data_IF_991675465962
#
_entry.id   IF_991675465962
#
_cell.length_a   1.000
_cell.length_b   1.000
_cell.length_c   1.000
_cell.angle_alpha   90.00
_cell.angle_beta   90.00
_cell.angle_gamma   90.00
#
_symmetry.space_group_name_H-M   'P 1'
#
loop_
_entity.id
_entity.type
_entity.pdbx_description
1 polymer ?
#
# COMPACT_ATOMS: atom_id res chain seq x y z
N UNK A 1 -9.14 -2.19 11.41
CA UNK A 1 -9.28 -1.65 10.45
C UNK A 1 -9.79 -2.95 8.93
N UNK A 2 -10.24 -2.36 7.73
CA UNK A 2 -10.23 -3.39 6.72
C UNK A 2 -9.14 -3.07 5.69
N UNK A 3 -8.61 -4.06 5.40
CA UNK A 3 -7.40 -3.70 4.45
C UNK A 3 -8.25 -3.74 3.04
N UNK A 4 -8.05 -2.52 2.54
CA UNK A 4 -8.44 -1.86 0.92
C UNK A 4 -7.58 -2.73 -0.12
N UNK A 5 -6.45 -3.74 0.23
CA UNK A 5 -5.66 -4.90 -0.92
C UNK A 5 -6.49 -5.39 -1.64
N UNK A 6 -6.40 -5.81 -2.62
CA UNK A 6 -6.53 -6.20 -4.03
C UNK A 6 -5.81 -7.69 -4.71
N UNK A 7 -5.81 -8.75 -5.28
CA UNK A 7 -5.07 -8.89 -6.24
C UNK A 7 -5.48 -8.82 -7.09
N UNK A 8 -5.34 -8.76 -8.91
CA UNK A 8 -6.00 -8.36 -10.05
C UNK A 8 -5.49 -10.21 -10.63
N UNK A 9 -6.43 -10.70 -11.24
CA UNK A 9 -6.45 -12.26 -12.00
C UNK A 9 -5.19 -12.49 -12.41
N UNK A 10 -4.05 -11.76 -12.63
CA UNK A 10 -3.16 -11.85 -13.44
C UNK A 10 -1.54 -12.29 -12.07
N UNK A 11 -2.18 -12.04 -10.77
CA UNK A 11 -1.40 -11.54 -9.59
C UNK A 11 -0.91 -10.43 -8.94
N UNK A 12 -0.61 -9.71 -10.20
CA UNK A 12 -1.18 -7.91 -9.52
C UNK A 12 -1.40 -7.48 -8.12
N UNK A 13 -0.70 -7.21 -6.99
CA UNK A 13 -0.72 -6.54 -6.30
C UNK A 13 -1.43 -5.29 -6.11
N UNK A 14 -2.11 -4.64 -5.32
CA UNK A 14 -2.92 -3.38 -4.83
C UNK A 14 -2.72 -3.41 -3.59
N UNK A 15 -2.03 -2.67 -3.11
CA UNK A 15 -2.08 -1.67 -1.83
C UNK A 15 -2.33 0.03 -1.76
N UNK A 16 -3.16 0.79 -0.26
CA UNK A 16 -3.01 1.65 -0.14
C UNK A 16 -2.05 2.17 0.54
N UNK A 17 -1.64 3.19 0.50
CA UNK A 17 -0.85 4.16 1.66
C UNK A 17 -1.52 5.56 1.87
N UNK A 18 -1.76 6.10 2.84
CA UNK A 18 -2.13 7.87 2.98
C UNK A 18 -0.72 8.43 2.82
N UNK A 19 -1.20 9.43 1.88
CA UNK A 19 -0.06 10.58 1.54
C UNK A 19 1.05 11.07 2.82
N UNK A 20 0.30 11.21 4.23
CA UNK A 20 1.13 11.73 5.16
C UNK A 20 2.08 10.62 5.73
N UNK A 21 2.05 9.61 4.94
CA UNK A 21 2.68 8.14 5.78
C UNK A 21 4.09 8.14 4.66
N UNK A 22 3.56 8.76 3.23
CA UNK A 22 4.99 8.29 2.56
C UNK A 22 6.63 9.09 2.88
N UNK A 23 7.34 8.73 2.73
CA UNK A 23 8.45 9.39 4.09
C UNK A 23 10.15 8.65 2.71
N UNK A 24 10.23 10.16 2.23
CA UNK A 24 12.03 9.64 1.30
C UNK A 24 11.38 8.90 -0.12
N UNK A 25 10.09 8.62 -0.22
CA UNK A 25 9.71 8.14 -1.51
C UNK A 25 9.16 6.88 -1.20
N UNK A 26 8.91 6.11 -0.27
CA UNK A 26 9.26 5.00 0.37
C UNK A 26 7.64 5.38 0.99
N UNK A 27 6.56 4.33 0.56
CA UNK A 27 5.44 4.53 0.90
C UNK A 27 5.29 3.23 2.18
N UNK A 28 4.27 3.67 3.41
CA UNK A 28 4.29 2.64 4.47
C UNK A 28 2.69 1.52 4.08
N UNK A 29 3.77 0.34 4.09
CA UNK A 29 2.64 -1.30 3.68
C UNK A 29 1.96 -1.41 4.62
N UNK A 30 2.65 -1.64 5.72
CA UNK A 30 1.92 -2.06 6.54
C UNK A 30 2.61 -1.77 8.14
N UNK A 31 2.22 -2.22 9.89
CA UNK A 31 2.66 -2.04 11.04
C UNK A 31 2.34 -2.75 11.77
N UNK A 32 3.10 -2.70 13.27
CA UNK A 32 2.85 -3.37 14.09
C UNK A 32 1.07 -3.57 14.87
N UNK A 33 0.56 -2.44 14.33
CA UNK A 33 -1.04 -1.88 14.62
C UNK A 33 -2.13 -3.26 13.58
N UNK A 34 -1.36 -3.42 12.64
CA UNK A 34 -2.37 -4.29 11.89
C UNK A 34 -2.13 -5.84 12.04
N UNK A 35 -1.51 -5.93 13.62
CA UNK A 35 -1.79 -7.45 14.31
C UNK A 35 -2.69 -7.86 15.04
N UNK A 36 -3.58 -9.02 14.76
CA UNK A 36 -4.80 -9.03 15.54
C UNK A 36 -6.30 -9.07 14.14
N UNK A 37 -5.86 -8.09 13.49
CA UNK A 37 -7.52 -7.67 12.62
C UNK A 37 -7.47 -8.56 11.43
N UNK A 38 -8.37 -8.59 11.30
CA UNK A 38 -8.38 -9.12 9.80
C UNK A 38 -7.74 -9.04 8.65
N UNK A 39 -8.15 -7.50 8.82
CA UNK A 39 -7.69 -6.79 7.24
C UNK A 39 -5.79 -6.45 7.41
N UNK A 40 -5.19 -7.03 8.54
CA UNK A 40 -3.76 -7.09 8.76
C UNK A 40 -3.59 -8.41 8.41
N UNK A 41 -3.98 -9.49 8.49
CA UNK A 41 -3.92 -10.64 7.54
C UNK A 41 -3.90 -10.64 6.39
N UNK A 42 -4.54 -10.03 5.67
CA UNK A 42 -5.48 -10.01 4.31
C UNK A 42 -3.88 -9.32 3.83
N UNK A 43 -3.56 -8.02 4.74
CA UNK A 43 -2.39 -7.16 4.37
C UNK A 43 -1.19 -7.60 4.26
N UNK A 44 -0.73 -8.34 5.20
CA UNK A 44 0.67 -9.43 5.11
C UNK A 44 0.31 -10.49 3.92
N UNK A 45 -0.91 -11.09 3.66
CA UNK A 45 -0.94 -12.23 2.74
C UNK A 45 -0.44 -11.38 1.37
N UNK A 46 -0.78 -9.88 1.12
CA UNK A 46 -0.70 -9.33 -0.46
C UNK A 46 1.02 -8.55 -0.18
N UNK A 47 1.53 -8.47 1.09
CA UNK A 47 2.73 -8.28 0.99
C UNK A 47 4.15 -9.21 0.92
N UNK A 48 3.42 -10.27 1.21
CA UNK A 48 4.11 -11.49 0.96
C UNK A 48 4.52 -11.56 -0.37
N UNK A 49 2.97 -12.04 -1.49
CA UNK A 49 3.23 -11.98 -2.77
C UNK A 49 3.74 -11.57 -3.42
N UNK A 50 4.41 -9.82 -2.92
CA UNK A 50 4.73 -9.37 -3.54
C UNK A 50 6.17 -9.29 -3.34
N UNK A 51 6.74 -9.36 -2.29
CA UNK A 51 8.03 -10.29 -1.93
C UNK A 51 8.51 -11.52 -2.72
N UNK A 52 7.52 -12.07 -2.82
CA UNK A 52 7.30 -13.82 -3.84
C UNK A 52 7.19 -13.26 -5.37
N UNK A 53 7.52 -12.14 -5.62
CA UNK A 53 7.62 -11.84 -6.85
C UNK A 53 6.84 -10.92 -8.19
N UNK A 54 5.39 -11.10 -6.93
CA UNK A 54 4.02 -10.48 -7.63
C UNK A 54 4.43 -9.03 -8.21
N UNK A 55 4.28 -8.62 -9.15
CA UNK A 55 3.94 -6.70 -9.09
C UNK A 55 3.29 -6.05 -8.10
N UNK A 56 3.96 -5.22 -7.37
CA UNK A 56 3.43 -4.58 -6.38
C UNK A 56 3.02 -3.06 -6.41
N UNK A 57 1.34 -2.72 -6.52
CA UNK A 57 0.69 -1.23 -6.69
C UNK A 57 1.23 -0.52 -5.65
N UNK A 58 1.30 0.73 -5.25
CA UNK A 58 0.04 1.37 -4.38
C UNK A 58 -0.37 2.70 -4.93
N UNK A 59 -1.91 2.78 -4.35
CA UNK A 59 -2.82 3.85 -4.30
C UNK A 59 -2.51 4.77 -3.30
N UNK A 60 -2.14 6.36 -3.82
CA UNK A 60 -1.88 7.26 -2.78
C UNK A 60 -3.36 7.42 -2.39
N UNK A 61 -3.68 7.75 -1.33
CA UNK A 61 -5.11 8.41 -0.36
C UNK A 61 -4.48 9.92 0.37
N UNK A 62 -5.44 11.07 0.04
CA UNK A 62 -5.72 11.79 1.09
C UNK A 62 -6.52 11.43 1.93
N UNK A 63 -6.10 12.45 2.92
CA UNK A 63 -7.30 11.90 4.29
C UNK A 63 -7.98 13.12 3.95
N UNK A 64 -9.29 13.34 4.53
CA UNK A 64 -10.15 14.42 4.71
C UNK A 64 -9.55 15.31 6.03
N UNK A 65 -9.33 14.19 6.99
CA UNK A 65 -8.50 14.59 8.40
C UNK A 65 -7.72 13.61 8.51
N UNK A 66 -6.28 13.57 8.77
CA UNK A 66 -5.01 13.41 9.00
C UNK A 66 -5.37 12.79 10.44
N UNK A 67 -5.74 13.56 11.19
CA UNK A 67 -5.60 13.10 12.98
C UNK A 67 -6.78 12.49 13.14
N UNK A 68 -7.88 11.95 12.08
CA UNK A 68 -9.45 11.08 12.62
C UNK A 68 -9.01 9.69 12.88
N UNK A 69 -9.68 9.01 13.59
CA UNK A 69 -9.76 7.60 13.69
C UNK A 69 -10.87 7.11 13.98
N UNK A 70 -11.65 5.95 12.79
CA UNK A 70 -10.72 6.04 11.62
C UNK A 70 -10.28 6.99 10.72
N UNK A 71 -9.75 7.35 10.05
CA UNK A 71 -9.81 8.26 8.64
C UNK A 71 -10.55 7.77 7.57
N UNK A 72 -11.00 8.78 7.02
CA UNK A 72 -11.90 9.15 5.74
C UNK A 72 -11.63 9.35 4.94
N UNK A 73 -11.25 8.54 3.53
CA UNK A 73 -10.70 8.98 1.99
C UNK A 73 -11.49 10.32 1.63
N UNK A 74 -10.77 11.58 1.16
CA UNK A 74 -11.13 12.25 0.52
C UNK A 74 -10.97 12.63 -0.72
N UNK A 75 -9.07 12.38 -1.30
CA UNK A 75 -9.13 11.86 -2.31
C UNK A 75 -8.11 10.81 -2.91
N UNK A 76 -8.03 10.81 -4.48
CA UNK A 76 -6.94 9.53 -5.15
C UNK A 76 -6.71 10.32 -6.67
N UNK A 77 -6.14 9.88 -7.23
CA UNK A 77 -5.93 9.99 -8.27
C UNK A 77 -6.25 8.86 -9.34
N UNK A 78 -7.61 8.55 -9.53
CA UNK A 78 -7.75 7.08 -10.41
C UNK A 78 -7.14 7.35 -11.95
N UNK A 79 -6.30 7.98 -12.13
CA UNK A 79 -5.58 7.77 -13.27
C UNK A 79 -4.15 7.31 -13.32
N UNK A 80 -3.82 7.08 -11.62
CA UNK A 80 -2.61 6.24 -11.77
C UNK A 80 -2.36 5.21 -10.42
N UNK A 81 -1.53 4.18 -10.50
CA UNK A 81 -0.72 4.10 -9.14
C UNK A 81 0.79 4.60 -9.53
N UNK A 82 1.70 3.68 -8.14
CA UNK A 82 2.54 4.09 -7.88
C UNK A 82 3.58 2.58 -7.96
N UNK A 83 4.49 1.81 -9.24
CA UNK A 83 4.97 0.69 -9.40
C UNK A 83 6.09 0.48 -7.18
N UNK A 84 5.71 -0.28 -6.72
CA UNK A 84 6.75 -0.86 -5.69
C UNK A 84 8.18 -1.16 -6.06
N UNK A 85 8.90 -1.48 -5.39
CA UNK A 85 10.17 -1.92 -5.20
C UNK A 85 10.76 -2.08 -3.98
N UNK A 86 12.03 -2.63 -3.27
CA UNK A 86 12.45 -2.51 -2.56
C UNK A 86 11.65 -2.69 -1.59
N UNK A 87 11.32 -3.78 -0.85
CA UNK A 87 10.30 -4.19 0.13
C UNK A 87 11.03 -4.05 1.22
N UNK A 88 11.01 -3.49 1.87
CA UNK A 88 11.76 -3.65 3.44
C UNK A 88 11.32 -3.61 5.02
N UNK A 89 11.81 -4.61 6.01
CA UNK A 89 10.81 -4.46 7.20
C UNK A 89 12.01 -3.39 8.40
N UNK A 90 11.56 -2.93 9.23
CA UNK A 90 12.09 -2.06 9.62
C UNK A 90 11.99 -2.97 11.29
N UNK A 91 13.13 -1.94 12.50
CA UNK A 91 13.26 -2.82 13.78
C UNK A 91 11.70 -2.45 14.27
N UNK A 92 10.98 -1.50 14.02
CA UNK A 92 9.43 -0.64 14.35
C UNK A 92 8.49 -1.85 14.10
N UNK A 93 8.92 -2.93 13.23
CA UNK A 93 7.85 -3.38 12.57
C UNK A 93 6.94 -2.74 11.92
N UNK A 94 7.85 -2.09 11.31
CA UNK A 94 6.88 -1.17 9.96
C UNK A 94 7.59 -2.15 8.83
N UNK A 95 6.54 -1.78 7.81
CA UNK A 95 6.79 -2.61 6.15
C UNK A 95 6.68 -1.07 5.62
N UNK A 96 8.09 -1.20 4.84
CA UNK A 96 8.12 0.23 3.38
C UNK A 96 7.91 0.00 2.70
N UNK A 97 7.70 -0.23 1.09
CA UNK A 97 8.11 -0.17 -0.55
C UNK A 97 8.22 1.30 -0.68
N UNK A 98 9.60 1.02 -1.84
CA UNK A 98 9.98 2.06 -2.45
C UNK A 98 9.04 2.00 -3.92
N UNK A 99 8.69 3.48 -3.73
CA UNK A 99 7.68 3.88 -5.03
C UNK A 99 8.99 4.40 -6.47
N UNK A 100 8.95 3.30 -7.11
CA UNK A 100 9.87 3.24 -8.42
C UNK A 100 9.43 4.23 -9.48
N UNK A 101 8.33 4.07 -9.70
CA UNK A 101 7.57 4.85 -10.88
C UNK A 101 6.44 5.32 -10.90
N UNK A 102 5.56 6.01 -11.25
CA UNK A 102 4.20 6.36 -11.15
C UNK A 102 4.37 5.43 -12.83
N UNK A 103 2.73 4.82 -12.76
CA UNK A 103 2.37 3.86 -13.75
C UNK A 103 0.60 4.61 -13.93
N UNK A 104 0.58 4.96 -15.41
CA UNK A 104 -0.98 5.06 -15.54
C UNK A 104 -1.61 4.20 -15.35
N UNK A 105 -3.17 4.31 -15.16
CA UNK A 105 -3.89 3.04 -15.09
C UNK A 105 -4.10 1.75 -16.38
N UNK A 106 -4.15 2.55 -17.80
CA UNK A 106 -4.05 1.98 -18.66
C UNK A 106 -3.01 1.36 -19.19
N UNK A 107 -1.89 1.50 -18.47
CA UNK A 107 -0.58 1.11 -18.78
C UNK A 107 -0.01 -0.54 -17.97
N UNK A 108 -1.25 -0.52 -16.97
CA UNK A 108 -0.80 -1.95 -15.77
C UNK A 108 -1.03 -3.10 -16.74
N UNK A 109 -0.01 -3.49 -17.04
CA UNK A 109 0.51 -4.98 -18.05
C UNK A 109 0.21 -5.70 -16.73
#
# INVERSE_FOLDING_TARGET
MWSWGAVRDDGAVFLRCWDDEIKKGRALLGSSYDHGHHGGVERRKHIKLIEAGAKGYVVVLTAVDKNASPRSIGAYNPDCVFLLDDIQHHDDDTITGRMKQRVAIGDIA
#
